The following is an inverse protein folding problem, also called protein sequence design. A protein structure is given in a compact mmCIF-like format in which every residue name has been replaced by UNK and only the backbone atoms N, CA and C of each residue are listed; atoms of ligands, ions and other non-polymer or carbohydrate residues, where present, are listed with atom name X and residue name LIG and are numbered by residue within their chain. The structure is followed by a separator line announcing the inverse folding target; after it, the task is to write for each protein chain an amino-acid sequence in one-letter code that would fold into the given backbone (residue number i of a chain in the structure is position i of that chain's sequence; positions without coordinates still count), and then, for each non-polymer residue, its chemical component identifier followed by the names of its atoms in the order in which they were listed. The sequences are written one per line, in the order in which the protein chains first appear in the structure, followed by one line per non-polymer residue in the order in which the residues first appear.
data_IF_873498324576
#
_entry.id   IF_873498324576
#
_cell.length_a   1.000
_cell.length_b   1.000
_cell.length_c   1.000
_cell.angle_alpha   90.00
_cell.angle_beta   90.00
_cell.angle_gamma   90.00
#
_symmetry.space_group_name_H-M   'P 1'
#
loop_
_entity.id
_entity.type
_entity.pdbx_description
1 polymer ?
#
# COMPACT_ATOMS: atom_id res chain seq x y z
N UNK A 1 7.85 -13.05 19.32
CA UNK A 1 7.02 -14.35 19.46
C UNK A 1 7.81 -15.41 19.08
N UNK A 2 7.91 -16.20 19.61
CA UNK A 2 8.10 -18.04 19.43
C UNK A 2 7.60 -18.26 18.35
N UNK A 3 7.57 -19.31 17.34
CA UNK A 3 6.94 -20.51 16.60
C UNK A 3 5.48 -21.18 17.93
N UNK A 4 4.30 -21.32 17.62
CA UNK A 4 3.67 -21.40 18.74
C UNK A 4 2.45 -20.44 19.32
N UNK A 5 3.47 -19.08 18.93
CA UNK A 5 2.76 -17.73 19.98
C UNK A 5 1.25 -17.67 19.69
N UNK A 6 0.58 -18.16 18.48
CA UNK A 6 -0.49 -17.99 18.29
C UNK A 6 -1.04 -16.48 17.79
N UNK A 7 0.43 -16.17 17.24
CA UNK A 7 0.72 -14.94 16.30
C UNK A 7 -0.60 -14.51 15.05
N UNK A 8 -0.62 -15.46 14.18
CA UNK A 8 -1.40 -15.59 13.21
C UNK A 8 -3.19 -15.28 13.90
N UNK A 9 -3.50 -15.92 14.95
CA UNK A 9 -4.39 -15.85 15.62
C UNK A 9 -5.16 -14.53 16.29
N UNK A 10 -3.75 -13.91 16.97
CA UNK A 10 -4.42 -12.49 17.32
C UNK A 10 -4.45 -11.19 16.57
N UNK A 11 -3.53 -11.43 15.53
CA UNK A 11 -3.49 -10.56 14.20
C UNK A 11 -5.17 -10.82 13.40
N UNK A 12 -5.51 -12.18 12.92
CA UNK A 12 -6.40 -12.14 12.89
C UNK A 12 -7.81 -11.46 13.76
N UNK A 13 -7.90 -12.13 14.91
CA UNK A 13 -8.92 -11.26 15.53
C UNK A 13 -8.83 -9.70 15.64
N UNK A 14 -7.29 -9.01 15.85
CA UNK A 14 -7.39 -7.84 15.68
C UNK A 14 -7.58 -7.29 14.31
N UNK A 15 -7.61 -7.73 13.33
CA UNK A 15 -7.70 -7.67 11.57
C UNK A 15 -9.42 -7.97 11.27
N UNK A 16 -9.91 -8.46 12.65
CA UNK A 16 -11.39 -9.01 11.89
C UNK A 16 -12.10 -7.67 11.36
N UNK A 17 -11.86 -6.66 12.70
CA UNK A 17 -13.12 -5.48 12.78
C UNK A 17 -12.99 -5.41 11.24
N UNK A 18 -11.65 -4.74 10.92
CA UNK A 18 -10.78 -4.36 9.27
C UNK A 18 -11.63 -4.74 8.22
N UNK A 19 -11.04 -6.11 8.32
CA UNK A 19 -11.60 -7.20 7.09
C UNK A 19 -13.24 -7.27 6.86
N UNK A 20 -14.03 -6.98 7.86
CA UNK A 20 -15.99 -7.23 8.07
C UNK A 20 -15.90 -5.77 7.10
N UNK A 21 -15.13 -4.26 7.29
CA UNK A 21 -15.53 -2.77 7.13
C UNK A 21 -14.89 -2.67 5.68
N UNK A 22 -14.21 -3.42 5.10
CA UNK A 22 -14.05 -3.44 4.20
C UNK A 22 -14.33 -4.11 3.14
N UNK A 23 -15.08 -5.39 3.74
CA UNK A 23 -15.93 -5.82 2.80
C UNK A 23 -17.48 -5.54 2.87
N UNK A 24 -17.87 -5.00 3.89
CA UNK A 24 -19.55 -4.48 3.41
C UNK A 24 -18.82 -3.21 2.66
N UNK A 25 -18.14 -1.90 2.71
CA UNK A 25 -17.94 -1.32 2.12
C UNK A 25 -17.86 -1.69 0.59
N UNK A 26 -16.92 -2.33 0.58
CA UNK A 26 -16.98 -2.92 -0.97
C UNK A 26 -18.06 -3.31 -1.81
N UNK A 27 -18.82 -4.27 -1.03
CA UNK A 27 -20.03 -4.97 -1.24
C UNK A 27 -21.04 -3.39 -1.99
N UNK A 28 -20.94 -2.31 -0.62
CA UNK A 28 -22.25 -1.66 -0.79
C UNK A 28 -21.89 -0.73 -2.26
N UNK A 29 -20.58 -0.38 -2.42
CA UNK A 29 -19.90 0.71 -3.24
C UNK A 29 -19.72 -0.07 -4.51
N UNK A 30 -19.26 -1.64 -5.05
CA UNK A 30 -19.53 -2.27 -6.21
C UNK A 30 -19.70 -1.59 -7.42
N UNK A 31 -21.09 -1.55 -7.46
CA UNK A 31 -21.47 -1.01 -8.88
C UNK A 31 -20.78 0.18 -9.19
N UNK A 32 -20.58 1.62 -7.76
CA UNK A 32 -20.18 3.34 -8.41
C UNK A 32 -18.72 2.64 -8.55
N UNK A 33 -17.98 1.55 -7.90
CA UNK A 33 -16.19 1.68 -8.25
C UNK A 33 -16.48 0.88 -10.10
N UNK A 34 -17.93 0.04 -10.44
CA UNK A 34 -17.21 -0.45 -11.76
C UNK A 34 -17.56 0.70 -12.66
N UNK A 35 -18.88 1.32 -12.31
CA UNK A 35 -19.29 2.70 -13.27
C UNK A 35 -18.48 3.35 -13.04
N UNK A 36 -17.75 3.86 -11.97
CA UNK A 36 -16.53 5.19 -12.27
C UNK A 36 -15.31 4.57 -13.36
N UNK A 37 -15.03 3.17 -13.36
CA UNK A 37 -14.06 2.82 -14.01
C UNK A 37 -14.13 2.78 -15.64
N UNK A 38 -15.44 2.45 -15.40
CA UNK A 38 -16.00 2.54 -17.13
C UNK A 38 -16.32 3.70 -17.82
N UNK A 39 -16.83 4.55 -16.85
CA UNK A 39 -16.73 5.89 -16.94
C UNK A 39 -14.68 6.27 -17.59
N UNK A 40 -14.16 6.19 -17.27
CA UNK A 40 -12.63 6.11 -17.09
C UNK A 40 -12.50 5.95 -18.82
N UNK A 41 -12.35 4.55 -18.95
CA UNK A 41 -11.85 3.77 -20.01
C UNK A 41 -12.82 4.61 -20.89
N UNK A 42 -14.14 4.79 -20.91
CA UNK A 42 -14.84 5.80 -21.98
C UNK A 42 -14.37 6.91 -22.49
N UNK A 43 -13.62 7.68 -21.69
CA UNK A 43 -13.10 8.86 -21.53
C UNK A 43 -11.54 9.10 -22.45
N UNK A 44 -11.09 7.52 -22.01
CA UNK A 44 -9.53 7.37 -22.59
C UNK A 44 -10.24 6.81 -24.24
N UNK A 45 -11.19 6.62 -24.43
CA UNK A 45 -11.25 5.95 -25.54
C UNK A 45 -11.72 6.99 -26.85
N UNK A 46 -12.74 8.01 -26.28
CA UNK A 46 -13.18 9.60 -26.15
C UNK A 46 -12.21 10.31 -26.51
N UNK A 47 -11.02 10.10 -25.60
CA UNK A 47 -9.80 11.38 -26.19
C UNK A 47 -9.14 10.52 -27.33
N UNK A 48 -8.65 9.84 -27.11
CA UNK A 48 -7.98 8.54 -28.42
C UNK A 48 -9.03 9.11 -29.94
N UNK A 49 -10.03 8.87 -29.84
CA UNK A 49 -11.04 9.27 -30.86
C UNK A 49 -10.97 10.68 -31.41
N UNK A 50 -10.80 11.58 -30.50
CA UNK A 50 -10.82 12.95 -31.03
C UNK A 50 -9.27 13.17 -31.66
N UNK A 51 -8.32 12.36 -30.84
CA UNK A 51 -6.77 12.65 -31.35
C UNK A 51 -6.89 12.38 -32.81
N UNK A 52 -7.16 11.84 -33.15
CA UNK A 52 -7.35 10.60 -34.30
C UNK A 52 -8.40 11.13 -35.63
N UNK A 53 -9.20 11.83 -34.87
CA UNK A 53 -9.88 12.98 -36.22
C UNK A 53 -9.31 13.85 -36.21
N UNK A 54 -8.30 14.76 -35.30
CA UNK A 54 -7.41 15.94 -35.40
C UNK A 54 -6.19 16.02 -36.21
N UNK A 55 -5.92 14.61 -35.97
CA UNK A 55 -4.88 14.24 -36.84
C UNK A 55 -4.99 13.75 -38.52
N UNK A 56 -6.58 13.78 -38.41
CA UNK A 56 -6.91 13.91 -39.97
C UNK A 56 -7.57 14.66 -40.18
N UNK A 57 -7.44 16.14 -39.85
CA UNK A 57 -7.65 17.18 -40.58
C UNK A 57 -9.36 17.13 -40.26
N UNK A 58 -10.10 16.76 -39.20
CA UNK A 58 -11.94 16.26 -39.57
C UNK A 58 -12.56 17.36 -38.20
N UNK A 59 -11.40 17.72 -37.48
CA UNK A 59 -11.39 18.51 -36.43
C UNK A 59 -11.03 19.37 -35.74
N UNK A 60 -10.94 20.15 -34.86
CA UNK A 60 -10.44 21.55 -34.38
C UNK A 60 -9.76 20.34 -32.83
N UNK A 61 -8.38 20.99 -32.35
CA UNK A 61 -7.80 20.47 -31.02
C UNK A 61 -8.82 20.97 -30.36
N UNK A 62 -9.17 21.81 -29.82
CA UNK A 62 -9.89 22.66 -28.71
C UNK A 62 -10.80 21.11 -28.18
N UNK A 63 -11.70 20.24 -28.58
CA UNK A 63 -11.93 19.53 -28.23
C UNK A 63 -11.18 17.89 -27.56
N UNK A 64 -9.71 17.48 -28.10
CA UNK A 64 -8.95 16.99 -27.47
C UNK A 64 -8.28 17.66 -26.46
N UNK A 65 -8.25 19.50 -26.23
CA UNK A 65 -7.74 19.96 -24.87
C UNK A 65 -8.88 19.91 -24.19
N UNK A 66 -10.02 20.03 -24.00
CA UNK A 66 -10.99 19.72 -23.43
C UNK A 66 -10.83 18.02 -22.12
N UNK A 67 -11.26 17.24 -23.57
CA UNK A 67 -11.02 15.88 -22.90
C UNK A 67 -10.07 15.37 -21.89
N UNK A 68 -8.93 15.77 -22.57
CA UNK A 68 -7.46 15.80 -21.74
C UNK A 68 -7.59 16.46 -20.19
N UNK A 69 -8.49 17.46 -20.39
CA UNK A 69 -8.44 17.98 -19.03
C UNK A 69 -9.30 17.41 -18.11
N UNK A 70 -10.62 17.15 -18.99
CA UNK A 70 -11.68 16.24 -18.36
C UNK A 70 -10.88 14.63 -17.33
N UNK A 71 -9.90 14.30 -18.43
CA UNK A 71 -9.72 12.65 -17.80
C UNK A 71 -8.53 12.88 -16.90
N UNK A 72 -7.71 14.64 -16.83
CA UNK A 72 -6.75 14.43 -15.62
C UNK A 72 -7.48 14.83 -14.62
N UNK A 73 -8.56 15.40 -14.43
CA UNK A 73 -9.12 15.77 -13.39
C UNK A 73 -10.08 14.72 -12.72
N UNK A 74 -10.40 13.36 -13.75
CA UNK A 74 -11.45 12.34 -12.91
C UNK A 74 -11.00 11.73 -12.17
N UNK A 75 -11.56 11.67 -10.95
CA UNK A 75 -11.17 10.99 -9.95
C UNK A 75 -11.37 9.13 -9.83
N UNK A 76 -10.77 8.67 -10.11
CA UNK A 76 -11.88 7.24 -10.33
C UNK A 76 -11.61 6.42 -8.82
N UNK A 77 -13.01 6.22 -8.80
CA UNK A 77 -13.58 5.56 -7.47
C UNK A 77 -13.18 4.24 -7.56
N UNK A 78 -12.03 3.67 -6.18
CA UNK A 78 -11.84 2.72 -6.46
C UNK A 78 -12.01 1.80 -5.14
N UNK A 79 -11.95 0.21 -5.21
CA UNK A 79 -12.50 -0.22 -4.10
C UNK A 79 -11.50 0.09 -2.61
N UNK A 80 -12.12 0.11 -1.98
CA UNK A 80 -11.32 0.59 -0.20
C UNK A 80 -10.33 -0.49 -0.05
N UNK A 81 -9.22 -0.19 0.63
CA UNK A 81 -8.14 -1.20 1.04
C UNK A 81 -7.35 -0.54 2.43
N UNK A 82 -7.89 -1.14 3.40
CA UNK A 82 -7.42 -0.96 4.82
C UNK A 82 -5.65 -0.73 4.88
N UNK A 83 -5.91 -2.11 4.95
CA UNK A 83 -4.30 -2.42 4.72
C UNK A 83 -3.95 -3.30 3.71
N UNK A 84 -2.41 -3.95 3.88
CA UNK A 84 -1.76 -4.93 3.05
C UNK A 84 -0.92 -5.77 3.70
N UNK A 85 -0.74 -6.76 3.38
CA UNK A 85 0.21 -7.81 4.27
C UNK A 85 1.96 -7.99 3.68
N UNK A 86 1.43 -8.38 2.33
CA UNK A 86 2.60 -8.57 1.73
C UNK A 86 2.56 -7.47 0.05
N UNK A 87 3.60 -6.64 0.53
CA UNK A 87 3.83 -5.34 -0.70
C UNK A 87 5.30 -5.35 -1.04
N UNK A 88 5.49 -4.60 -2.67
CA UNK A 88 6.88 -4.26 -2.87
C UNK A 88 6.78 -2.49 -2.47
N UNK A 89 7.84 -2.07 -2.22
CA UNK A 89 8.43 -0.28 -1.83
C UNK A 89 7.49 -0.01 -3.54
N UNK A 90 7.46 -0.27 -4.30
CA UNK A 90 6.88 0.69 -5.43
C UNK A 90 4.96 0.37 -5.45
N UNK A 91 4.98 -0.73 -4.73
CA UNK A 91 3.37 -1.23 -4.79
C UNK A 91 2.83 -0.30 -4.03
N UNK A 92 3.47 -0.09 -2.69
CA UNK A 92 3.05 0.61 -1.42
C UNK A 92 3.19 2.01 -1.70
N UNK A 93 4.28 2.54 -2.36
CA UNK A 93 3.92 4.03 -3.14
C UNK A 93 2.53 4.33 -3.80
N UNK A 94 2.05 3.46 -4.53
CA UNK A 94 0.99 3.39 -5.58
C UNK A 94 -0.23 3.25 -4.49
N UNK A 95 -0.23 2.32 -3.62
CA UNK A 95 -1.35 2.26 -2.79
C UNK A 95 -1.63 3.64 -1.64
N UNK A 96 -0.99 4.02 -0.95
CA UNK A 96 -0.29 5.08 -0.74
C UNK A 96 -1.25 6.65 -1.16
N UNK A 97 -0.58 6.64 -2.75
CA UNK A 97 -1.28 7.57 -3.88
C UNK A 97 -2.65 7.41 -4.18
N UNK A 98 -3.20 6.02 -4.28
CA UNK A 98 -4.53 5.80 -4.50
C UNK A 98 -5.44 5.83 -3.11
N UNK A 99 -4.79 6.20 -1.68
CA UNK A 99 -5.87 6.03 -0.71
C UNK A 99 -5.14 7.52 -0.21
N UNK A 100 -5.14 8.45 -0.84
CA UNK A 100 -5.39 9.57 -0.29
C UNK A 100 -4.01 9.95 0.54
N UNK A 101 -3.02 9.51 0.48
CA UNK A 101 -1.71 9.27 1.31
C UNK A 101 -1.82 8.35 2.35
N UNK A 102 -2.79 7.77 2.76
CA UNK A 102 -3.02 6.66 3.91
C UNK A 102 -2.90 5.16 3.36
N UNK A 103 -1.80 4.34 4.50
CA UNK A 103 -2.11 2.84 4.14
C UNK A 103 -1.47 2.26 5.70
N UNK A 104 -1.64 0.98 5.84
CA UNK A 104 -1.58 0.33 6.35
C UNK A 104 -0.73 -1.31 6.36
N UNK A 105 0.34 -1.13 6.75
CA UNK A 105 0.95 -2.99 6.61
C UNK A 105 0.53 -3.89 8.11
N UNK A 106 0.45 -5.18 7.66
CA UNK A 106 -0.22 -6.41 8.64
C UNK A 106 0.12 -7.16 8.04
N UNK A 107 1.48 -7.49 9.30
CA UNK A 107 2.09 -9.16 9.03
C UNK A 107 2.72 -9.49 10.06
N UNK A 108 2.44 -11.02 9.88
CA UNK A 108 2.91 -11.88 10.89
C UNK A 108 4.12 -12.31 10.73
N UNK A 109 4.96 -12.65 9.27
CA UNK A 109 5.45 -13.56 9.64
C UNK A 109 6.91 -12.36 8.92
N UNK A 110 7.12 -11.18 9.05
CA UNK A 110 8.10 -10.03 8.41
C UNK A 110 8.82 -9.95 7.47
N UNK A 111 8.22 -11.08 6.65
CA UNK A 111 8.66 -10.96 5.03
C UNK A 111 8.88 -9.95 4.13
N UNK A 112 8.10 -8.36 4.78
CA UNK A 112 8.20 -7.25 4.15
C UNK A 112 9.83 -6.66 4.51
N UNK A 113 10.47 -7.33 5.65
CA UNK A 113 11.79 -6.73 6.02
C UNK A 113 12.70 -7.70 5.27
N UNK A 114 12.61 -8.82 4.72
CA UNK A 114 13.70 -9.67 3.54
C UNK A 114 13.41 -9.21 2.22
N UNK A 115 12.22 -8.72 1.46
CA UNK A 115 11.93 -8.03 0.15
C UNK A 115 12.67 -6.64 0.71
N UNK A 116 12.59 -5.78 1.96
CA UNK A 116 13.28 -4.57 2.05
C UNK A 116 14.78 -4.25 2.20
N UNK A 117 15.35 -5.81 2.63
CA UNK A 117 16.90 -6.30 2.62
C UNK A 117 17.48 -6.35 1.48
N UNK A 118 16.46 -5.99 0.25
CA UNK A 118 17.03 -6.45 -1.09
C UNK A 118 17.92 -7.88 -1.09
N UNK A 119 16.76 -8.93 -0.54
CA UNK A 119 17.03 -10.53 -0.71
C UNK A 119 16.36 -10.78 -2.32
N UNK A 120 15.71 -9.92 -2.99
CA UNK A 120 15.19 -10.47 -4.28
C UNK A 120 15.55 -8.93 -5.24
N UNK A 121 16.12 -7.91 -4.27
CA UNK A 121 16.65 -6.52 -5.29
C UNK A 121 17.97 -6.15 -4.82
N UNK A 122 19.28 -5.79 -5.43
CA UNK A 122 20.51 -5.64 -4.93
C UNK A 122 20.23 -3.83 -4.44
N UNK A 123 19.26 -3.74 -4.68
CA UNK A 123 18.88 -2.06 -4.00
C UNK A 123 18.00 -1.98 -2.61
N UNK A 124 18.20 -1.74 -1.69
CA UNK A 124 17.53 -1.35 -0.46
C UNK A 124 16.62 0.10 -0.75
N UNK A 125 15.66 0.01 -0.99
CA UNK A 125 14.71 0.83 -0.65
C UNK A 125 13.35 0.92 0.44
N UNK A 126 14.12 1.62 1.46
CA UNK A 126 13.41 1.98 2.60
C UNK A 126 12.29 3.49 2.54
N UNK A 127 12.96 4.15 1.60
CA UNK A 127 12.33 5.14 1.66
C UNK A 127 10.94 5.61 1.63
N UNK A 128 10.48 4.71 1.23
CA UNK A 128 8.67 5.18 1.58
C UNK A 128 7.93 5.08 3.02
N UNK A 129 8.94 4.09 3.49
CA UNK A 129 8.66 3.58 4.75
C UNK A 129 9.34 4.86 5.95
N UNK A 130 10.23 5.18 5.72
CA UNK A 130 11.11 6.25 6.32
C UNK A 130 10.12 7.64 6.21
N UNK A 131 9.97 7.94 5.04
CA UNK A 131 8.63 9.37 4.47
C UNK A 131 7.43 8.97 5.08
N UNK A 132 6.97 7.62 4.87
CA UNK A 132 5.00 7.25 5.47
C UNK A 132 5.30 7.53 7.13
N UNK A 133 6.12 7.48 7.37
CA UNK A 133 5.96 7.82 9.09
C UNK A 133 6.33 9.11 9.73
N UNK A 134 7.57 9.92 8.11
CA UNK A 134 7.99 11.12 8.97
C UNK A 134 6.72 12.23 8.61
N UNK A 135 5.65 11.43 7.34
CA UNK A 135 4.56 12.85 6.56
C UNK A 135 5.45 13.42 5.82
N UNK A 136 6.48 13.19 5.03
CA UNK A 136 7.72 13.70 4.11
C UNK A 136 6.90 13.51 3.04
N UNK A 137 7.23 14.57 2.02
CA UNK A 137 6.82 14.21 0.54
C UNK A 137 7.45 13.25 -0.42
N UNK A 138 6.76 12.44 -0.83
CA UNK A 138 6.63 10.96 -1.44
C UNK A 138 6.58 11.46 -2.77
N UNK A 139 8.02 11.56 -3.46
CA UNK A 139 7.75 11.73 -5.27
C UNK A 139 8.59 10.22 -5.86
N UNK A 140 7.17 9.78 -6.83
CA UNK A 140 8.26 8.71 -7.25
C UNK A 140 7.82 8.48 -9.03
N UNK A 141 9.13 8.72 -9.49
CA UNK A 141 9.25 9.50 -11.10
C UNK A 141 10.15 8.05 -11.59
N UNK A 142 9.28 7.29 -12.54
CA UNK A 142 10.22 6.24 -12.72
C UNK A 142 9.73 5.92 -14.48
N UNK A 143 10.55 4.93 -15.18
CA UNK A 143 10.19 4.90 -16.78
C UNK A 143 8.90 4.21 -16.93
N UNK A 144 8.10 4.56 -17.72
CA UNK A 144 7.02 3.37 -17.96
C UNK A 144 6.01 3.52 -17.14
N UNK A 145 5.58 4.48 -15.95
CA UNK A 145 5.06 4.74 -15.19
C UNK A 145 4.56 6.47 -15.17
N UNK A 146 2.98 6.69 -14.58
CA UNK A 146 2.85 8.00 -14.19
C UNK A 146 3.79 8.52 -13.09
N UNK A 147 3.96 9.59 -13.22
CA UNK A 147 4.57 10.20 -11.57
C UNK A 147 3.66 10.55 -10.95
N UNK A 148 4.07 10.29 -9.50
CA UNK A 148 3.50 9.91 -8.23
C UNK A 148 3.89 11.03 -7.50
N UNK A 149 3.13 11.97 -6.94
CA UNK A 149 2.96 12.57 -5.80
C UNK A 149 2.22 12.81 -4.61
N UNK A 150 2.70 11.94 -3.55
CA UNK A 150 2.13 12.28 -1.84
C UNK A 150 2.55 12.78 -1.23
N UNK A 151 1.76 14.01 -0.76
CA UNK A 151 2.12 15.21 -0.31
C UNK A 151 2.35 14.66 1.49
N UNK A 152 1.46 14.19 1.76
CA UNK A 152 1.56 13.96 3.11
C UNK A 152 1.06 12.39 3.72
N UNK A 153 2.25 11.24 3.09
CA UNK A 153 2.14 10.49 3.33
C UNK A 153 1.83 9.86 5.06
N UNK A 154 0.93 8.74 5.67
CA UNK A 154 1.09 8.30 6.72
C UNK A 154 0.79 6.85 6.59
N UNK A 155 1.96 6.02 6.82
CA UNK A 155 1.74 5.19 7.36
C UNK A 155 2.29 4.24 8.42
N UNK A 156 1.44 3.34 8.39
CA UNK A 156 0.76 2.33 9.76
C UNK A 156 1.89 0.98 9.50
N UNK A 157 2.89 0.81 10.07
CA UNK A 157 2.95 -0.98 10.52
C UNK A 157 3.05 -1.74 11.53
N UNK A 158 2.47 -3.00 11.47
CA UNK A 158 2.11 -3.52 12.80
C UNK A 158 2.57 -4.93 12.31
N UNK A 159 3.95 -5.63 13.24
CA UNK A 159 4.44 -6.81 12.68
C UNK A 159 4.65 -7.38 13.98
N UNK A 160 3.93 -8.71 13.77
CA UNK A 160 4.18 -9.50 14.34
C UNK A 160 5.63 -10.96 14.59
N UNK A 161 7.02 -10.17 14.42
CA UNK A 161 7.81 -11.26 13.84
C UNK A 161 8.24 -12.15 14.97
N UNK A 162 8.74 -12.93 14.21
CA UNK A 162 9.73 -13.86 15.24
C UNK A 162 11.28 -13.05 16.02
N UNK A 163 11.54 -13.55 16.99
CA UNK A 163 12.90 -12.65 17.61
C UNK A 163 14.44 -13.10 16.61
N UNK A 164 14.12 -14.04 15.62
CA UNK A 164 15.46 -14.15 14.88
C UNK A 164 15.20 -13.46 13.55
N UNK A 165 14.01 -12.87 12.69
CA UNK A 165 13.37 -11.88 11.88
C UNK A 165 14.09 -10.14 12.74
N UNK A 166 13.71 -10.24 14.05
CA UNK A 166 13.97 -8.87 14.48
C UNK A 166 15.47 -8.41 14.87
N UNK A 167 16.80 -9.63 14.85
CA UNK A 167 17.50 -10.06 15.31
C UNK A 167 18.14 -9.60 13.62
N UNK A 168 18.10 -10.27 12.52
CA UNK A 168 17.92 -9.96 11.51
C UNK A 168 17.75 -8.15 10.81
N UNK A 169 17.02 -7.81 10.97
CA UNK A 169 16.39 -6.20 11.38
C UNK A 169 17.54 -5.18 12.19
N UNK A 170 17.70 -5.80 13.30
CA UNK A 170 18.50 -5.31 14.07
C UNK A 170 20.29 -5.44 13.59
N UNK A 171 20.37 -5.85 13.27
CA UNK A 171 21.85 -6.42 12.62
C UNK A 171 21.98 -5.73 11.15
N UNK A 172 20.77 -4.95 10.77
CA UNK A 172 21.06 -4.89 8.91
C UNK A 172 21.87 -3.19 9.46
N UNK A 173 23.02 -2.99 8.63
CA UNK A 173 23.63 -1.75 9.10
C UNK A 173 22.89 -0.25 8.02
N UNK A 174 22.34 -0.88 7.01
CA UNK A 174 21.25 -0.04 6.17
C UNK A 174 20.13 0.43 6.61
N UNK A 175 19.11 -0.38 7.78
CA UNK A 175 17.85 0.02 8.19
C UNK A 175 18.89 0.45 9.27
N UNK A 176 19.84 0.44 10.42
CA UNK A 176 20.11 1.12 11.66
C UNK A 176 20.90 2.57 10.56
N UNK A 177 21.89 2.36 10.03
CA UNK A 177 21.94 3.95 9.74
C UNK A 177 21.20 5.00 8.71
N UNK A 178 20.01 4.67 8.48
CA UNK A 178 19.01 5.55 7.84
C UNK A 178 18.19 5.38 9.23
N UNK A 179 17.62 4.98 9.98
CA UNK A 179 17.80 5.03 11.28
C UNK A 179 15.69 4.58 11.25
N UNK A 180 15.42 3.83 10.35
CA UNK A 180 14.34 2.65 9.97
C UNK A 180 13.72 1.98 11.41
N UNK A 181 15.24 1.04 12.13
CA UNK A 181 14.78 0.55 13.56
C UNK A 181 14.63 1.38 14.55
N UNK A 182 14.58 2.66 14.18
CA UNK A 182 14.48 3.88 15.59
C UNK A 182 12.91 4.25 15.83
N UNK A 183 12.16 3.86 14.21
CA UNK A 183 10.76 4.24 13.85
C UNK A 183 9.96 3.03 14.82
N UNK A 184 10.30 2.06 15.57
CA UNK A 184 9.75 1.04 15.44
C UNK A 184 9.39 1.20 17.39
N UNK A 185 8.45 0.79 17.80
CA UNK A 185 8.35 0.19 19.15
C UNK A 185 8.00 -1.24 19.17
N UNK A 186 8.86 -1.70 19.87
CA UNK A 186 9.37 -3.20 20.08
C UNK A 186 8.63 -3.70 21.20
N UNK A 187 7.86 -4.98 21.35
CA UNK A 187 7.17 -5.42 22.33
C UNK A 187 7.80 -7.25 22.27
N UNK A 188 8.32 -7.58 23.50
CA UNK A 188 8.17 -8.70 24.00
C UNK A 188 7.58 -9.41 24.54
N UNK A 189 6.39 -9.71 24.66
CA UNK A 189 5.36 -10.85 25.79
C UNK A 189 6.61 -12.17 26.14
N UNK A 190 5.75 -11.96 27.40
CA UNK A 190 6.49 -13.11 28.01
C UNK A 190 5.76 -14.77 27.20
N UNK A 191 6.28 -15.71 26.83
CA UNK A 191 5.72 -17.29 26.43
C UNK A 191 4.77 -17.63 27.43
N UNK A 192 3.76 -17.73 27.06
CA UNK A 192 2.73 -18.79 27.85
C UNK A 192 2.84 -20.19 27.36
N UNK A 193 3.91 -20.88 26.42
CA UNK A 193 3.57 -21.89 25.21
C UNK A 193 3.93 -22.88 26.55
N UNK A 194 2.78 -23.83 26.66
CA UNK A 194 3.27 -25.26 27.57
C UNK A 194 2.18 -24.58 28.58
N UNK A 195 1.70 -23.66 29.14
CA UNK A 195 1.37 -22.88 30.27
C UNK A 195 -0.09 -22.96 29.78
N UNK A 196 -0.41 -23.28 28.62
CA UNK A 196 -2.41 -22.67 27.84
C UNK A 196 -2.96 -23.72 28.34
N UNK A 197 -4.06 -23.04 29.13
CA UNK A 197 -5.16 -24.11 29.20
C UNK A 197 -6.63 -23.69 28.35
N UNK A 198 -6.87 -24.87 27.56
CA UNK A 198 -7.99 -25.23 26.86
C UNK A 198 -9.56 -23.83 27.65
N UNK A 199 -10.23 -22.97 27.90
CA UNK A 199 -11.47 -22.83 27.33
C UNK A 199 -12.29 -22.98 26.22
N UNK A 200 -13.28 -23.56 26.57
CA UNK A 200 -14.44 -23.57 25.86
C UNK A 200 -15.19 -22.51 26.00
N UNK A 201 -15.51 -21.50 24.55
CA UNK A 201 -15.98 -20.70 24.40
C UNK A 201 -18.01 -21.10 25.01
#
# INVERSE_FOLDING_TARGET
MEPSERKSAVENAAARPMNIYEANWNEAHAGAVEASKSAKRMLEKRLKFAEDQVCKGKKEASEVEQLAVELAEFKEQKPLRLYVDDVTPEKLASILSENDGRAAILSTEGGIFDMLSGIYTKNVNIDVLLKGYSGDPIRVDRVGRNSETIMAPALTILLMAQPSVLSGIMSNDTFRGRGLTARFLYSIPTSFVGQRRYRSN
#
